data_IF_459033211426
#
_entry.id   IF_459033211426
#
_cell.length_a   1.000
_cell.length_b   1.000
_cell.length_c   1.000
_cell.angle_alpha   90.00
_cell.angle_beta   90.00
_cell.angle_gamma   90.00
#
_symmetry.space_group_name_H-M   'P 1'
#
loop_
_entity.id
_entity.type
_entity.pdbx_description
1 polymer ?
#
# COMPACT_ATOMS: atom_id res chain seq x y z
N UNK A 1 2.56 -22.21 12.37
CA UNK A 1 1.63 -21.93 10.87
C UNK A 1 2.75 -21.45 10.18
N UNK A 2 2.73 -21.57 8.71
CA UNK A 2 3.44 -21.14 8.00
C UNK A 2 2.57 -20.89 6.70
N UNK A 3 2.54 -19.08 6.67
CA UNK A 3 2.13 -18.61 5.77
C UNK A 3 2.41 -19.06 4.38
N UNK A 4 1.61 -19.26 3.68
CA UNK A 4 2.13 -19.92 2.23
C UNK A 4 2.32 -18.84 1.43
N UNK A 5 4.01 -19.04 0.51
CA UNK A 5 4.72 -18.59 -0.12
C UNK A 5 3.22 -17.74 -1.31
N UNK A 6 3.42 -16.61 -1.19
CA UNK A 6 2.90 -15.92 -2.61
C UNK A 6 3.25 -15.74 -3.30
N UNK A 7 2.44 -16.43 -4.61
CA UNK A 7 3.20 -16.39 -6.28
C UNK A 7 3.74 -15.36 -6.27
N UNK A 8 4.76 -15.28 -7.02
CA UNK A 8 6.19 -13.89 -7.04
C UNK A 8 4.93 -13.20 -7.87
N UNK A 9 4.90 -12.12 -7.40
CA UNK A 9 4.18 -10.56 -8.22
C UNK A 9 4.99 -10.27 -9.79
N UNK A 10 3.73 -10.73 -11.10
CA UNK A 10 4.32 -10.44 -12.00
C UNK A 10 5.62 -8.68 -12.80
N UNK A 11 6.47 -9.69 -12.81
CA UNK A 11 7.70 -8.49 -12.56
C UNK A 11 7.34 -7.30 -13.68
N UNK A 12 7.36 -6.04 -12.89
CA UNK A 12 7.15 -4.61 -13.96
C UNK A 12 5.98 -4.12 -13.89
N UNK A 13 4.92 -4.50 -12.75
CA UNK A 13 3.74 -4.23 -12.58
C UNK A 13 3.26 -3.33 -10.76
N UNK A 14 2.38 -2.68 -10.95
CA UNK A 14 2.20 -2.11 -9.90
C UNK A 14 1.52 -3.22 -8.56
N UNK A 15 1.93 -2.97 -7.36
CA UNK A 15 0.95 -4.20 -6.45
C UNK A 15 -0.31 -3.21 -6.02
N UNK A 16 -1.17 -3.77 -5.75
CA UNK A 16 -2.04 -2.86 -5.29
C UNK A 16 -2.68 -4.02 -3.98
N UNK A 17 -2.34 -3.28 -2.65
CA UNK A 17 -2.36 -4.05 -1.92
C UNK A 17 -3.64 -3.14 -0.49
N UNK A 18 -4.58 -4.17 0.21
CA UNK A 18 -5.85 -4.06 0.78
C UNK A 18 -5.21 -4.35 2.29
N UNK A 19 -5.02 -3.09 2.98
CA UNK A 19 -4.79 -3.74 4.25
C UNK A 19 -5.53 -2.70 5.37
N UNK A 20 -5.36 -2.84 6.64
CA UNK A 20 -5.16 -1.86 8.00
C UNK A 20 -4.43 -0.85 7.79
N UNK A 21 -5.07 0.22 8.12
CA UNK A 21 -4.47 1.62 8.50
C UNK A 21 -3.37 1.60 9.44
N UNK A 22 -3.43 0.26 10.53
CA UNK A 22 -2.25 0.28 11.34
C UNK A 22 -1.08 -0.39 10.88
N UNK A 23 -1.04 -1.38 9.63
CA UNK A 23 0.19 -1.52 8.78
C UNK A 23 0.49 -0.45 7.90
N UNK A 24 -0.31 0.26 6.95
CA UNK A 24 0.29 1.83 6.34
C UNK A 24 1.22 2.29 7.50
N UNK A 25 0.53 2.69 9.20
CA UNK A 25 1.25 3.71 9.73
C UNK A 25 2.31 3.12 10.16
N UNK A 26 2.34 2.18 9.89
CA UNK A 26 3.69 0.82 10.80
C UNK A 26 4.99 1.18 9.48
N UNK A 27 4.40 1.04 8.39
CA UNK A 27 5.66 1.24 7.03
C UNK A 27 5.74 2.20 7.08
N UNK A 28 4.86 3.79 6.93
CA UNK A 28 4.82 4.87 6.37
C UNK A 28 4.96 5.79 7.26
N UNK A 29 4.53 6.06 8.63
CA UNK A 29 4.15 7.13 9.73
C UNK A 29 2.78 7.62 9.10
N UNK A 30 2.29 7.30 8.19
CA UNK A 30 0.82 7.66 7.25
C UNK A 30 -0.31 7.22 7.99
N UNK A 31 -1.13 7.67 8.81
CA UNK A 31 -2.51 7.45 8.98
C UNK A 31 -3.33 8.57 7.85
N UNK A 32 -3.86 7.33 7.03
CA UNK A 32 -4.71 7.60 6.27
C UNK A 32 -6.03 7.72 6.47
N UNK A 33 -6.99 8.48 6.15
CA UNK A 33 -8.31 8.59 5.89
C UNK A 33 -9.24 7.14 5.44
N UNK A 34 -10.55 7.22 5.90
CA UNK A 34 -11.47 5.89 5.14
C UNK A 34 -11.22 6.23 3.72
N UNK A 35 -10.77 5.04 2.99
CA UNK A 35 -10.81 4.91 1.25
C UNK A 35 -9.49 5.21 1.03
N UNK A 36 -8.66 6.50 1.43
CA UNK A 36 -7.62 6.91 0.94
C UNK A 36 -6.55 5.71 0.74
N UNK A 37 -5.66 6.04 -0.88
CA UNK A 37 -4.90 5.33 -0.87
C UNK A 37 -3.57 6.09 -0.67
N UNK A 38 -2.51 5.25 -0.31
CA UNK A 38 -1.05 5.78 -0.31
C UNK A 38 -0.69 4.98 -1.04
N UNK A 39 0.74 6.06 -2.05
CA UNK A 39 1.41 4.99 -2.96
C UNK A 39 2.95 4.84 -2.52
N UNK A 40 3.21 3.90 -2.74
CA UNK A 40 4.42 3.80 -2.37
C UNK A 40 5.42 3.52 -3.29
N UNK A 41 7.34 3.84 -3.09
CA UNK A 41 7.27 3.50 -4.34
C UNK A 41 8.74 2.53 -3.43
N UNK A 42 8.81 1.20 -3.53
CA UNK A 42 10.05 0.29 -2.97
C UNK A 42 11.09 0.64 -3.04
N UNK A 43 11.59 0.57 -2.10
CA UNK A 43 13.47 0.89 -1.49
C UNK A 43 14.38 -0.16 -2.10
N UNK A 44 13.99 -1.24 -1.39
CA UNK A 44 14.35 -2.72 -0.95
C UNK A 44 14.72 -3.00 0.28
N UNK A 45 14.74 -3.96 0.97
CA UNK A 45 14.87 -4.33 2.32
C UNK A 45 13.89 -4.62 3.30
N UNK A 46 12.48 -4.46 2.46
CA UNK A 46 11.54 -3.82 3.19
C UNK A 46 11.01 -2.63 3.43
N UNK A 47 12.01 -1.60 3.12
CA UNK A 47 11.69 -0.20 3.08
C UNK A 47 10.63 0.48 1.84
N UNK A 48 10.10 1.52 2.46
CA UNK A 48 9.24 2.29 1.31
C UNK A 48 9.60 3.59 1.54
N UNK A 49 9.21 4.41 0.60
CA UNK A 49 9.02 6.06 0.31
C UNK A 49 7.80 6.36 -0.27
N UNK A 50 6.87 7.07 0.67
CA UNK A 50 5.77 7.68 0.27
C UNK A 50 5.72 8.45 -1.22
N UNK A 51 5.30 8.25 -2.07
CA UNK A 51 5.19 8.82 -3.64
C UNK A 51 3.93 9.53 -3.11
N UNK A 52 2.81 9.31 -2.65
CA UNK A 52 1.85 10.23 -2.46
C UNK A 52 0.72 9.56 -2.42
N UNK A 53 -0.65 10.62 -1.72
CA UNK A 53 -1.69 10.59 -1.51
C UNK A 53 -2.89 10.54 -2.74
N UNK A 54 -3.98 9.35 -2.45
CA UNK A 54 -4.79 9.90 -3.57
C UNK A 54 -5.98 9.40 -2.52
N UNK A 55 -6.64 10.92 -1.87
CA UNK A 55 -8.31 11.19 -1.58
C UNK A 55 -9.04 9.80 -2.11
N UNK A 56 -10.41 9.50 -1.67
CA UNK A 56 -11.32 9.18 -2.50
C UNK A 56 -11.93 10.00 -3.49
N UNK A 57 -12.32 9.72 -4.25
CA UNK A 57 -12.79 10.57 -5.34
C UNK A 57 -14.34 10.63 -5.00
N UNK A 58 -15.06 11.29 -4.98
CA UNK A 58 -16.69 11.40 -5.10
C UNK A 58 -17.04 11.42 -6.32
N UNK A 59 -17.47 9.85 -6.71
CA UNK A 59 -17.92 9.30 -8.05
C UNK A 59 -19.14 9.56 -7.96
N UNK A 60 -19.61 10.70 -9.25
CA UNK A 60 -21.03 10.86 -9.27
C UNK A 60 -21.82 9.63 -9.77
N UNK A 61 -22.92 9.79 -8.79
CA UNK A 61 -23.77 9.04 -8.74
C UNK A 61 -24.54 7.93 -9.74
#
# INVERSE_FOLDING_TARGET
MAFGAAEPWPAGGNLVMITHGTNISAWTGVHPAQGEMVVLTPLGDGAFRVAGRLAPTELPE
#
